data_IF_145560822187
#
_entry.id   IF_145560822187
#
_cell.length_a   1.000
_cell.length_b   1.000
_cell.length_c   1.000
_cell.angle_alpha   90.00
_cell.angle_beta   90.00
_cell.angle_gamma   90.00
#
_symmetry.space_group_name_H-M   'P 1'
#
loop_
_entity.id
_entity.type
_entity.pdbx_description
1 polymer ?
#
# COMPACT_ATOMS: atom_id res chain seq x y z
N UNK A 1 10.07 -35.49 61.14
CA UNK A 1 10.50 -35.55 59.71
C UNK A 1 9.22 -35.55 58.96
N UNK A 2 9.29 -33.98 58.58
CA UNK A 2 8.60 -32.92 57.79
C UNK A 2 8.77 -33.16 56.15
N UNK A 3 7.33 -33.83 55.12
CA UNK A 3 7.65 -34.30 53.71
C UNK A 3 6.31 -32.68 53.18
N UNK A 4 7.74 -32.31 53.13
CA UNK A 4 6.85 -30.90 51.76
C UNK A 4 6.41 -31.66 50.58
N UNK A 5 5.46 -31.37 50.16
CA UNK A 5 4.84 -31.46 48.64
C UNK A 5 5.45 -30.29 48.09
N UNK A 6 5.98 -30.21 46.70
CA UNK A 6 6.11 -29.11 45.85
C UNK A 6 4.90 -29.48 44.82
N UNK A 7 4.49 -28.79 44.78
CA UNK A 7 3.42 -28.36 43.74
C UNK A 7 3.84 -28.09 42.39
N UNK A 8 4.11 -28.64 40.93
CA UNK A 8 4.41 -27.85 39.80
C UNK A 8 3.54 -27.71 39.65
N UNK A 9 3.17 -26.74 39.62
CA UNK A 9 2.29 -25.54 38.54
C UNK A 9 2.66 -25.17 37.42
N UNK A 10 2.35 -26.39 36.45
CA UNK A 10 2.65 -26.18 34.21
C UNK A 10 1.57 -25.45 33.92
N UNK A 11 1.59 -23.93 33.64
CA UNK A 11 1.11 -23.26 32.97
C UNK A 11 1.36 -23.69 31.80
N UNK A 12 0.35 -24.49 30.91
CA UNK A 12 0.08 -24.73 29.81
C UNK A 12 -0.48 -23.10 29.18
N UNK A 13 0.64 -22.33 28.67
CA UNK A 13 0.20 -21.57 27.43
C UNK A 13 -0.53 -21.86 26.45
N UNK A 14 -1.96 -21.30 26.43
CA UNK A 14 -2.95 -21.97 25.51
C UNK A 14 -2.17 -20.88 24.07
N UNK A 15 -1.63 -21.43 22.85
CA UNK A 15 -1.70 -21.31 21.78
C UNK A 15 -3.15 -20.83 21.38
N UNK A 16 -3.30 -19.75 21.13
CA UNK A 16 -4.09 -18.53 20.50
C UNK A 16 -3.89 -18.62 19.08
N UNK A 17 -4.69 -19.50 18.30
CA UNK A 17 -4.48 -19.60 16.87
C UNK A 17 -4.74 -18.33 16.11
N UNK A 18 -4.01 -17.59 15.21
CA UNK A 18 -4.51 -16.32 14.96
C UNK A 18 -5.91 -16.86 13.88
N UNK A 19 -6.89 -15.60 14.18
CA UNK A 19 -7.98 -15.91 13.28
C UNK A 19 -8.23 -14.81 12.06
N UNK A 20 -8.25 -15.32 11.40
CA UNK A 20 -7.91 -14.08 10.06
C UNK A 20 -9.85 -13.68 9.49
N UNK A 21 -10.40 -12.87 10.92
CA UNK A 21 -11.99 -12.33 11.04
C UNK A 21 -12.55 -11.15 10.45
N UNK A 22 -11.33 -10.20 10.54
CA UNK A 22 -11.44 -9.31 10.18
C UNK A 22 -11.87 -8.02 10.89
N UNK A 23 -11.45 -8.73 12.19
CA UNK A 23 -12.22 -8.06 13.60
C UNK A 23 -11.47 -7.04 14.32
N UNK A 24 -11.43 -5.69 14.38
CA UNK A 24 -10.23 -4.58 14.63
C UNK A 24 -10.28 -5.36 16.71
N UNK A 25 -8.76 -5.44 16.73
CA UNK A 25 -8.48 -5.28 18.12
C UNK A 25 -7.68 -4.43 18.22
N UNK A 26 -7.76 -3.69 20.12
CA UNK A 26 -6.51 -2.76 20.20
C UNK A 26 -5.40 -3.67 20.77
N UNK A 27 -4.21 -3.24 20.85
CA UNK A 27 -2.61 -3.25 21.51
C UNK A 27 -3.01 -2.29 22.31
N UNK A 28 -1.73 -3.14 23.52
CA UNK A 28 -1.63 -1.84 24.63
C UNK A 28 -0.73 -1.13 24.54
N UNK A 29 0.19 -0.72 23.49
CA UNK A 29 0.32 0.03 22.68
C UNK A 29 -0.16 1.30 22.24
N UNK A 30 -1.57 1.24 22.61
CA UNK A 30 -2.34 2.19 21.96
C UNK A 30 -2.69 1.99 20.29
N UNK A 31 -2.05 0.62 19.69
CA UNK A 31 -2.60 1.00 18.32
C UNK A 31 -3.77 -0.13 17.93
N UNK A 32 -4.60 -0.14 16.79
CA UNK A 32 -5.57 -0.97 16.66
C UNK A 32 -5.27 -2.07 15.72
N UNK A 33 -5.77 -3.18 15.26
CA UNK A 33 -4.82 -3.89 14.47
C UNK A 33 -6.20 -4.54 13.82
N UNK A 34 -6.28 -5.55 12.59
CA UNK A 34 -7.09 -6.57 12.24
C UNK A 34 -5.98 -7.38 11.22
N UNK A 35 -6.85 -8.76 11.21
CA UNK A 35 -6.49 -9.38 9.91
C UNK A 35 -7.18 -9.68 9.02
N UNK A 36 -7.39 -9.48 8.06
CA UNK A 36 -8.55 -9.61 6.83
C UNK A 36 -8.67 -11.18 6.62
N UNK A 37 -9.96 -11.40 6.46
CA UNK A 37 -10.58 -12.93 5.88
C UNK A 37 -9.70 -13.21 4.33
N UNK A 38 -8.88 -13.84 4.06
CA UNK A 38 -8.61 -13.69 3.11
C UNK A 38 -9.67 -15.30 2.02
N UNK A 39 -9.93 -14.40 0.79
CA UNK A 39 -10.93 -15.56 -0.05
C UNK A 39 -10.08 -16.76 -0.69
N UNK A 40 -8.49 -16.87 -0.25
CA UNK A 40 -7.86 -17.46 -1.12
C UNK A 40 -6.51 -17.73 -0.57
N UNK A 41 -5.11 -18.73 -0.35
CA UNK A 41 -4.55 -18.65 0.27
C UNK A 41 -3.21 -17.54 -0.27
N UNK A 42 -2.95 -17.10 -1.28
CA UNK A 42 -2.32 -15.83 -1.19
C UNK A 42 -2.54 -14.90 -1.28
N UNK A 43 -2.30 -13.38 -0.52
CA UNK A 43 -2.77 -12.16 -0.66
C UNK A 43 -1.61 -11.15 -0.25
N UNK A 44 -1.67 -10.38 -1.30
CA UNK A 44 -0.33 -9.43 -1.81
C UNK A 44 -0.94 -8.14 -2.12
N UNK A 45 0.38 -7.59 -1.56
CA UNK A 45 0.51 -5.78 -2.25
C UNK A 45 -1.14 -5.17 -2.29
N UNK A 46 -1.51 -5.00 -0.80
CA UNK A 46 -2.67 -4.77 -0.31
C UNK A 46 -3.13 -2.92 -0.93
N UNK A 47 -3.99 -2.21 -0.89
CA UNK A 47 -4.19 -1.01 -0.94
C UNK A 47 -5.29 -0.15 -0.20
N UNK A 48 -5.27 0.89 0.53
CA UNK A 48 -6.30 1.32 0.99
C UNK A 48 -6.73 2.78 0.65
N UNK A 49 -8.08 3.01 0.79
CA UNK A 49 -8.62 4.19 0.01
C UNK A 49 -10.03 4.61 1.27
N UNK A 50 -10.32 5.74 1.68
CA UNK A 50 -11.45 6.10 2.12
C UNK A 50 -12.54 6.53 1.06
N UNK A 51 -14.16 5.68 1.24
CA UNK A 51 -15.17 6.41 0.54
C UNK A 51 -15.81 7.61 1.56
N UNK A 52 -14.98 9.09 1.08
CA UNK A 52 -15.46 9.49 2.28
C UNK A 52 -16.98 10.17 2.41
N UNK A 53 -17.93 9.48 1.59
CA UNK A 53 -19.60 9.99 1.49
C UNK A 53 -20.14 9.00 2.44
N UNK A 54 -19.66 7.97 2.95
CA UNK A 54 -20.06 7.21 3.73
C UNK A 54 -19.07 7.11 5.13
N UNK A 55 -17.98 7.22 5.10
CA UNK A 55 -17.04 7.27 5.72
C UNK A 55 -16.24 5.76 6.30
N UNK A 56 -16.72 5.12 4.70
CA UNK A 56 -15.69 3.77 4.47
C UNK A 56 -14.53 3.39 3.98
N UNK A 57 -13.61 2.51 4.73
CA UNK A 57 -12.71 2.11 4.41
C UNK A 57 -12.50 1.27 3.40
N UNK A 58 -12.05 1.25 2.74
CA UNK A 58 -11.80 0.30 1.31
C UNK A 58 -10.81 -0.48 0.95
N UNK A 59 -10.67 -1.64 1.15
CA UNK A 59 -9.10 -2.51 1.53
C UNK A 59 -8.99 -3.23 0.10
N UNK A 60 -8.17 -3.24 -0.94
CA UNK A 60 -7.85 -4.19 -2.02
C UNK A 60 -6.62 -4.90 -1.76
N UNK A 61 -6.82 -5.67 -2.51
CA UNK A 61 -5.33 -7.09 -2.43
C UNK A 61 -5.80 -8.14 -3.86
N UNK A 62 -4.14 -7.98 -4.10
CA UNK A 62 -4.45 -9.54 -5.16
C UNK A 62 -4.47 -10.66 -4.24
N UNK A 63 -5.28 -11.80 -4.79
CA UNK A 63 -5.29 -12.98 -3.97
C UNK A 63 -5.54 -14.00 -4.89
N UNK A 64 -4.59 -15.10 -4.72
CA UNK A 64 -3.55 -15.97 -5.53
C UNK A 64 -2.52 -16.24 -5.45
N UNK A 65 -1.59 -17.09 -6.18
CA UNK A 65 -0.99 -16.93 -6.76
C UNK A 65 0.14 -15.65 -7.68
N UNK A 66 1.01 -15.22 -7.05
CA UNK A 66 1.63 -14.40 -8.20
C UNK A 66 1.80 -14.43 -8.93
N UNK A 67 1.83 -14.03 -10.15
CA UNK A 67 1.81 -14.42 -11.64
C UNK A 67 1.34 -15.32 -12.07
N UNK A 68 0.55 -16.33 -11.33
CA UNK A 68 -0.22 -17.46 -11.66
C UNK A 68 -1.37 -17.21 -12.00
N UNK A 69 -2.06 -17.99 -13.05
CA UNK A 69 -3.66 -18.10 -13.51
C UNK A 69 -4.19 -18.20 -12.58
N UNK A 70 -5.19 -16.97 -13.15
CA UNK A 70 -6.67 -17.00 -12.02
C UNK A 70 -5.85 -15.93 -11.00
N UNK A 71 -4.95 -15.40 -10.65
CA UNK A 71 -4.95 -14.29 -9.76
C UNK A 71 -5.80 -13.41 -9.85
N UNK A 72 -6.20 -12.72 -8.67
CA UNK A 72 -7.23 -11.81 -8.25
C UNK A 72 -7.43 -10.95 -7.94
N UNK A 73 -8.94 -9.38 -7.77
CA UNK A 73 -8.40 -8.68 -6.87
C UNK A 73 -9.93 -8.99 -5.88
N UNK A 74 -9.63 -8.68 -4.60
CA UNK A 74 -10.34 -8.70 -3.72
C UNK A 74 -10.15 -7.67 -3.14
N UNK A 75 -11.63 -7.24 -2.19
CA UNK A 75 -12.17 -6.24 -1.72
C UNK A 75 -12.86 -6.32 -0.49
N UNK A 76 -12.52 -5.96 0.40
CA UNK A 76 -12.86 -5.77 2.21
C UNK A 76 -13.39 -4.38 2.27
N UNK A 77 -14.95 -4.32 2.85
CA UNK A 77 -15.27 -2.88 3.40
C UNK A 77 -15.12 -3.04 5.42
N UNK A 78 -14.98 -2.02 5.63
CA UNK A 78 -15.00 -1.12 6.98
C UNK A 78 -15.80 0.08 6.93
N UNK A 79 -17.35 -0.49 7.23
CA UNK A 79 -18.29 0.96 7.72
C UNK A 79 -17.60 1.45 8.85
N UNK A 80 -17.89 3.26 8.57
CA UNK A 80 -17.81 3.82 10.23
C UNK A 80 -18.40 3.06 10.87
N UNK A 81 -17.81 3.39 11.97
CA UNK A 81 -18.57 2.55 13.55
C UNK A 81 -18.73 1.30 14.00
N UNK A 82 -18.36 -0.03 12.28
CA UNK A 82 -18.14 -1.19 12.81
C UNK A 82 -16.85 -1.25 13.30
N UNK A 83 -16.95 -2.23 13.99
CA UNK A 83 -15.77 -3.30 14.74
C UNK A 83 -14.92 -4.32 13.66
N UNK A 84 -15.22 -4.62 12.38
CA UNK A 84 -15.00 -5.65 11.40
C UNK A 84 -14.98 -5.11 10.46
N UNK A 85 -13.94 -5.53 9.47
CA UNK A 85 -13.84 -5.70 7.99
C UNK A 85 -14.76 -7.08 7.48
N UNK A 86 -15.91 -6.75 6.32
CA UNK A 86 -16.20 -7.51 6.10
C UNK A 86 -15.25 -8.61 5.19
N UNK A 87 -15.75 -9.71 5.28
CA UNK A 87 -14.69 -10.67 4.08
C UNK A 87 -14.52 -10.80 3.25
N UNK A 88 -13.29 -10.69 2.92
CA UNK A 88 -12.62 -10.34 1.16
C UNK A 88 -13.85 -10.81 0.07
N UNK A 89 -14.20 -10.24 -0.26
CA UNK A 89 -15.02 -10.57 -1.70
C UNK A 89 -13.89 -10.19 -3.17
N UNK A 90 -14.17 -11.22 -4.04
CA UNK A 90 -13.55 -11.07 -5.29
C UNK A 90 -14.18 -10.19 -6.46
N UNK A 91 -13.44 -8.97 -6.46
CA UNK A 91 -14.15 -7.92 -7.41
C UNK A 91 -13.63 -7.73 -8.68
N UNK A 92 -12.43 -8.32 -9.49
CA UNK A 92 -12.01 -8.37 -10.85
C UNK A 92 -10.90 -9.96 -10.74
N UNK A 93 -11.50 -10.61 -11.62
CA UNK A 93 -10.74 -12.01 -12.12
C UNK A 93 -10.81 -12.13 -13.71
N UNK A 94 -9.84 -12.54 -14.16
CA UNK A 94 -9.45 -12.69 -15.92
C UNK A 94 -9.28 -14.00 -15.71
N UNK A 95 -9.72 -15.06 -16.44
CA UNK A 95 -9.39 -16.59 -16.74
C UNK A 95 -8.42 -16.69 -17.55
N UNK A 96 -7.45 -17.52 -16.95
CA UNK A 96 -6.05 -17.42 -17.08
C UNK A 96 -5.15 -16.10 -17.12
N UNK A 97 -5.43 -14.97 -16.26
CA UNK A 97 -4.77 -13.96 -16.51
C UNK A 97 -4.16 -13.59 -14.62
N UNK A 98 -3.10 -13.18 -14.59
CA UNK A 98 -2.46 -12.92 -13.42
C UNK A 98 -3.21 -11.23 -12.83
N UNK A 99 -4.28 -11.01 -12.11
CA UNK A 99 -4.38 -9.59 -11.86
C UNK A 99 -3.53 -9.58 -10.31
N UNK A 100 -3.62 -7.94 -10.22
CA UNK A 100 -2.15 -7.78 -9.64
C UNK A 100 -2.44 -6.58 -9.35
N UNK A 101 -1.25 -5.58 -7.85
CA UNK A 101 -0.96 -4.14 -7.45
C UNK A 101 -2.28 -3.33 -7.77
N UNK A 102 -3.31 -3.60 -6.92
CA UNK A 102 -4.22 -2.99 -6.92
C UNK A 102 -4.10 -1.65 -6.48
N UNK A 103 -5.02 -0.76 -7.68
CA UNK A 103 -4.77 1.16 -6.63
C UNK A 103 -6.21 1.22 -7.02
N UNK A 104 -7.08 1.96 -5.02
CA UNK A 104 -8.01 2.71 -5.42
C UNK A 104 -8.35 3.93 -5.35
N UNK A 105 -9.31 4.62 -6.09
CA UNK A 105 -9.43 5.94 -5.89
C UNK A 105 -10.69 6.19 -5.52
N UNK A 106 -11.21 7.03 -4.99
CA UNK A 106 -12.61 7.71 -4.62
C UNK A 106 -12.57 8.96 -5.23
N UNK A 107 -14.02 9.11 -6.07
CA UNK A 107 -13.70 10.31 -6.85
C UNK A 107 -14.85 11.12 -5.83
N UNK A 108 -14.79 11.94 -5.75
CA UNK A 108 -15.32 12.64 -4.86
C UNK A 108 -16.58 13.79 -5.61
N UNK A 109 -16.14 13.91 -7.07
CA UNK A 109 -16.94 14.71 -7.86
C UNK A 109 -18.00 14.26 -8.33
N UNK A 110 -17.57 12.53 -8.80
CA UNK A 110 -18.29 11.50 -9.63
C UNK A 110 -19.39 10.92 -8.51
N UNK A 111 -18.73 10.84 -7.30
CA UNK A 111 -19.35 9.99 -6.78
C UNK A 111 -19.11 8.16 -6.65
N UNK A 112 -17.74 8.11 -7.68
CA UNK A 112 -17.60 7.07 -8.14
C UNK A 112 -16.47 6.47 -7.24
N UNK A 113 -15.92 4.96 -6.91
CA UNK A 113 -14.99 4.01 -6.87
C UNK A 113 -14.19 3.71 -7.89
N UNK A 114 -12.79 4.11 -8.35
CA UNK A 114 -12.59 3.28 -9.36
C UNK A 114 -11.30 2.34 -8.40
N UNK A 115 -11.17 1.44 -9.42
CA UNK A 115 -10.21 0.13 -9.13
C UNK A 115 -8.84 0.49 -10.48
N UNK A 116 -7.94 0.44 -9.90
CA UNK A 116 -6.87 0.03 -11.15
C UNK A 116 -6.14 -1.30 -11.07
N UNK A 117 -5.63 -1.68 -12.10
CA UNK A 117 -4.79 -3.04 -11.42
C UNK A 117 -4.34 -3.52 -12.36
N UNK A 118 -2.57 -3.85 -12.29
CA UNK A 118 -2.16 -4.40 -13.50
C UNK A 118 -2.43 -5.89 -13.44
N UNK A 119 -2.68 -6.26 -15.11
CA UNK A 119 -2.78 -7.56 -15.40
C UNK A 119 -2.27 -8.31 -16.58
N UNK A 120 -1.67 -9.43 -16.57
CA UNK A 120 -0.69 -10.01 -17.66
C UNK A 120 -1.22 -11.52 -17.31
N UNK A 121 -0.90 -12.67 -18.75
CA UNK A 121 -1.17 -13.48 -18.64
C UNK A 121 -0.60 -14.66 -17.55
N UNK A 122 -1.05 -15.61 -17.31
CA UNK A 122 -0.48 -16.24 -16.41
C UNK A 122 0.69 -16.93 -16.82
N UNK A 123 1.89 -17.03 -15.77
CA UNK A 123 2.81 -17.73 -16.17
C UNK A 123 3.83 -16.86 -17.48
N UNK A 124 3.30 -15.83 -17.85
CA UNK A 124 4.11 -15.51 -19.29
C UNK A 124 5.18 -14.07 -18.60
N UNK A 125 5.07 -14.03 -17.68
CA UNK A 125 6.34 -12.83 -17.15
C UNK A 125 5.79 -11.48 -17.55
N UNK A 126 6.12 -10.61 -16.28
CA UNK A 126 5.32 -9.26 -16.19
C UNK A 126 5.45 -8.42 -17.50
N UNK A 127 6.34 -8.43 -18.42
CA UNK A 127 6.82 -8.00 -19.25
C UNK A 127 5.25 -7.53 -20.45
N UNK A 128 4.71 -8.35 -20.35
CA UNK A 128 3.41 -8.29 -21.27
C UNK A 128 2.10 -7.91 -20.39
N UNK A 129 2.39 -7.44 -18.93
CA UNK A 129 1.27 -6.53 -18.21
C UNK A 129 0.86 -5.11 -19.00
N UNK A 130 -0.13 -5.27 -19.04
CA UNK A 130 -1.34 -3.94 -18.70
C UNK A 130 -1.54 -3.02 -17.83
N UNK A 131 -2.18 -2.25 -17.45
CA UNK A 131 -3.30 -2.11 -16.27
C UNK A 131 -4.70 -1.80 -17.12
N UNK A 132 -5.35 -2.30 -16.01
CA UNK A 132 -6.66 -2.62 -16.11
C UNK A 132 -7.36 -1.53 -15.04
N UNK A 133 -8.69 -1.42 -15.71
CA UNK A 133 -9.76 -0.36 -14.79
C UNK A 133 -11.12 -0.73 -14.58
N UNK A 134 -11.66 -0.85 -13.80
CA UNK A 134 -13.07 -1.23 -13.17
C UNK A 134 -13.88 0.16 -12.24
N UNK A 135 -15.00 0.48 -12.06
CA UNK A 135 -15.46 0.79 -10.87
C UNK A 135 -16.58 0.76 -10.13
N UNK A 136 -17.14 0.93 -9.37
CA UNK A 136 -18.19 0.83 -8.63
C UNK A 136 -19.15 2.51 -8.26
N UNK A 137 -20.38 2.67 -8.44
CA UNK A 137 -21.53 3.83 -8.29
C UNK A 137 -22.24 3.10 -6.74
N UNK A 138 -22.03 1.80 -5.85
CA UNK A 138 -22.64 2.04 -4.95
C UNK A 138 -21.95 1.58 -4.24
N UNK A 139 -20.67 2.18 -3.96
CA UNK A 139 -19.53 2.61 -2.66
C UNK A 139 -18.52 0.98 -2.18
N UNK A 140 -18.31 -0.03 -3.46
CA UNK A 140 -17.77 -1.16 -3.65
C UNK A 140 -18.45 -2.07 -3.27
N UNK A 141 -19.86 -2.22 -3.38
CA UNK A 141 -20.33 -2.96 -3.14
C UNK A 141 -20.83 -4.03 -4.79
N UNK A 142 -21.07 -3.38 -5.81
CA UNK A 142 -21.07 -4.20 -7.03
C UNK A 142 -20.02 -2.90 -7.79
N UNK A 143 -19.68 -4.00 -9.12
CA UNK A 143 -18.68 -3.49 -9.83
C UNK A 143 -19.12 -3.94 -11.50
N UNK A 144 -18.16 -2.63 -12.20
CA UNK A 144 -18.71 -2.67 -13.43
C UNK A 144 -17.52 -4.26 -14.17
N UNK A 145 -17.63 -4.84 -15.51
CA UNK A 145 -16.78 -5.30 -16.26
C UNK A 145 -15.45 -5.13 -16.08
N UNK A 146 -14.28 -5.36 -15.73
CA UNK A 146 -12.93 -4.77 -15.78
C UNK A 146 -12.55 -4.83 -17.68
N UNK A 147 -11.87 -3.68 -17.94
CA UNK A 147 -11.70 -2.77 -18.91
C UNK A 147 -10.38 -2.98 -19.22
N UNK A 148 -9.84 -2.99 -20.15
CA UNK A 148 -8.10 -2.24 -20.09
C UNK A 148 -7.93 -0.54 -20.37
N UNK A 149 -7.18 -0.38 -19.80
CA UNK A 149 -7.04 0.93 -19.12
C UNK A 149 -5.65 1.31 -19.99
N UNK A 150 -4.46 1.02 -20.13
CA UNK A 150 -3.62 1.61 -20.74
C UNK A 150 -2.83 -0.10 -21.05
N UNK A 151 -2.48 0.10 -22.22
CA UNK A 151 -1.84 -1.44 -23.26
C UNK A 151 -0.38 -0.85 -23.36
N UNK A 152 0.46 0.02 -22.92
CA UNK A 152 1.49 -0.28 -22.97
C UNK A 152 2.09 -1.66 -22.41
N UNK A 153 2.87 -2.24 -23.05
CA UNK A 153 3.60 -3.82 -22.34
C UNK A 153 4.53 -3.39 -21.09
N UNK A 154 3.91 -4.08 -20.54
CA UNK A 154 5.04 -4.20 -19.22
C UNK A 154 4.37 -3.06 -18.51
N UNK A 155 3.47 -2.45 -18.58
CA UNK A 155 2.87 -1.45 -17.50
C UNK A 155 2.15 -1.80 -16.07
N UNK A 156 2.72 -1.33 -15.34
CA UNK A 156 1.73 -1.41 -13.35
C UNK A 156 1.70 -0.69 -13.00
N UNK A 157 0.44 -0.12 -12.63
CA UNK A 157 0.15 0.65 -11.23
C UNK A 157 0.74 0.01 -10.06
N UNK A 158 0.76 0.73 -9.19
CA UNK A 158 0.54 0.17 -7.51
C UNK A 158 0.55 1.17 -6.35
N UNK A 159 0.70 2.54 -6.73
CA UNK A 159 0.89 3.44 -5.78
C UNK A 159 -0.33 4.77 -5.72
N UNK A 160 -0.21 5.54 -4.94
CA UNK A 160 -1.52 6.30 -4.98
C UNK A 160 -1.54 7.01 -5.78
N UNK A 161 -3.05 7.54 -6.40
CA UNK A 161 -3.68 8.40 -7.94
C UNK A 161 -3.66 9.51 -6.90
N UNK A 162 -3.08 10.46 -7.28
CA UNK A 162 -3.49 11.93 -6.78
C UNK A 162 -4.14 13.34 -7.48
N UNK A 163 -4.88 13.72 -7.34
CA UNK A 163 -5.23 15.21 -7.90
C UNK A 163 -4.39 16.04 -8.47
N UNK A 164 -4.90 16.43 -9.49
CA UNK A 164 -4.21 17.57 -10.00
C UNK A 164 -3.92 19.19 -9.39
N UNK A 165 -3.32 19.98 -9.01
CA UNK A 165 -3.06 21.12 -8.18
C UNK A 165 -4.56 22.18 -8.21
N UNK A 166 -5.17 22.21 -9.38
CA UNK A 166 -6.39 22.48 -9.27
C UNK A 166 -7.56 21.36 -9.55
N UNK A 167 -7.06 20.19 -9.38
CA UNK A 167 -8.46 19.16 -9.25
C UNK A 167 -9.10 19.14 -10.60
N UNK A 168 -8.54 19.34 -11.70
CA UNK A 168 -8.89 19.25 -12.89
C UNK A 168 -8.21 17.97 -13.65
N UNK A 169 -8.37 17.23 -12.77
CA UNK A 169 -7.16 15.46 -13.48
C UNK A 169 -6.47 15.16 -12.26
N UNK A 170 -5.96 13.99 -12.69
CA UNK A 170 -5.31 12.94 -11.91
C UNK A 170 -3.98 12.97 -12.40
N UNK A 171 -2.86 12.25 -11.68
CA UNK A 171 -1.80 11.75 -11.44
C UNK A 171 -1.45 10.51 -11.18
N UNK A 172 -1.37 9.69 -12.04
CA UNK A 172 -1.07 7.95 -11.76
C UNK A 172 0.23 7.57 -11.56
N UNK A 173 0.95 7.60 -10.93
CA UNK A 173 2.15 6.62 -10.74
C UNK A 173 2.64 5.32 -11.41
N UNK A 174 3.02 5.39 -12.20
CA UNK A 174 3.56 3.81 -13.07
C UNK A 174 4.83 3.35 -13.30
N UNK A 175 5.39 2.20 -13.12
CA UNK A 175 6.41 1.53 -14.07
C UNK A 175 5.95 0.73 -14.97
N UNK A 176 7.11 0.21 -15.77
CA UNK A 176 6.76 -0.64 -16.62
C UNK A 176 8.51 -1.79 -16.51
N UNK A 177 7.70 -3.14 -16.34
CA UNK A 177 8.72 -4.38 -16.14
C UNK A 177 9.02 -3.98 -17.94
N UNK A 178 10.66 -4.23 -18.14
CA UNK A 178 10.66 -3.96 -19.60
C UNK A 178 11.46 -5.45 -19.45
N UNK A 179 12.29 -6.40 -20.77
CA UNK A 179 13.12 -6.93 -20.98
C UNK A 179 14.36 -6.35 -20.36
N UNK A 180 14.43 -5.92 -20.62
CA UNK A 180 15.84 -4.97 -19.95
C UNK A 180 16.37 -4.16 -18.84
N UNK A 181 15.77 -3.25 -18.66
CA UNK A 181 15.65 -2.68 -17.55
C UNK A 181 14.31 -1.91 -16.65
N UNK A 182 13.78 -2.27 -15.78
CA UNK A 182 12.76 -1.74 -15.21
C UNK A 182 12.81 -0.29 -14.72
N UNK A 183 11.77 0.83 -15.17
CA UNK A 183 11.62 2.27 -15.12
C UNK A 183 10.29 2.65 -14.77
N UNK A 184 10.73 3.97 -13.91
CA UNK A 184 8.94 4.83 -13.89
C UNK A 184 8.70 5.65 -14.84
N UNK A 185 7.14 5.88 -14.54
CA UNK A 185 6.48 6.69 -15.48
C UNK A 185 5.59 7.20 -14.90
N UNK A 186 4.85 8.56 -15.26
CA UNK A 186 3.85 8.75 -14.43
C UNK A 186 2.93 8.89 -16.02
N UNK A 187 1.45 8.84 -15.72
CA UNK A 187 0.34 9.21 -16.62
C UNK A 187 -0.23 10.16 -15.47
N UNK A 188 -0.83 11.51 -16.45
CA UNK A 188 -0.93 12.36 -15.92
C UNK A 188 -2.75 12.79 -16.99
N UNK A 189 -3.96 12.98 -16.59
CA UNK A 189 -5.06 13.24 -16.93
C UNK A 189 -5.24 15.14 -16.62
N UNK A 190 -6.35 15.76 -17.58
CA UNK A 190 -6.77 16.58 -17.68
C UNK A 190 -8.62 16.63 -18.04
N UNK A 191 -9.04 17.23 -17.46
CA UNK A 191 -11.04 17.30 -17.45
C UNK A 191 -11.33 17.79 -18.66
N UNK A 192 -10.49 18.18 -19.44
CA UNK A 192 -11.21 18.69 -20.83
C UNK A 192 -10.16 17.36 -21.79
N UNK A 193 -9.82 16.15 -21.36
CA UNK A 193 -8.89 15.24 -22.21
C UNK A 193 -9.35 13.64 -21.83
N UNK A 194 -9.77 12.89 -22.56
CA UNK A 194 -10.25 11.46 -21.90
C UNK A 194 -8.72 10.81 -22.01
N UNK A 195 -7.65 11.54 -22.78
CA UNK A 195 -6.58 11.00 -22.47
C UNK A 195 -5.71 11.37 -21.33
N UNK A 196 -5.02 10.31 -20.82
CA UNK A 196 -3.46 10.28 -20.58
C UNK A 196 -2.32 10.66 -21.05
N UNK A 197 -1.40 11.78 -20.27
CA UNK A 197 -0.63 11.98 -21.15
C UNK A 197 0.86 11.16 -20.18
N UNK A 198 1.41 10.73 -20.80
CA UNK A 198 2.47 10.07 -20.19
C UNK A 198 3.75 10.77 -20.10
N UNK A 199 4.54 10.48 -19.16
CA UNK A 199 5.72 11.60 -18.68
C UNK A 199 6.48 10.65 -18.05
N UNK A 200 7.59 10.22 -18.74
CA UNK A 200 9.13 9.76 -18.34
C UNK A 200 9.90 9.96 -17.12
N UNK A 201 10.38 9.60 -16.14
CA UNK A 201 11.49 10.02 -15.26
C UNK A 201 12.47 9.36 -15.89
N UNK A 202 13.38 10.41 -16.64
CA UNK A 202 14.61 9.80 -16.96
C UNK A 202 15.74 9.64 -15.77
N UNK A 203 16.61 8.72 -15.86
CA UNK A 203 17.31 7.91 -15.25
C UNK A 203 16.79 7.75 -14.10
N UNK A 204 15.86 6.66 -14.20
CA UNK A 204 14.92 5.83 -13.36
C UNK A 204 15.20 4.20 -13.97
N UNK A 205 16.14 4.01 -14.24
CA UNK A 205 16.64 2.71 -14.42
C UNK A 205 16.64 1.92 -13.05
N UNK A 206 16.17 0.98 -12.97
CA UNK A 206 15.73 -0.08 -11.59
C UNK A 206 14.64 1.03 -10.70
N UNK A 207 14.72 1.80 -10.77
CA UNK A 207 13.90 2.42 -9.87
C UNK A 207 11.89 2.64 -10.31
N UNK A 208 11.30 1.38 -9.58
CA UNK A 208 10.22 1.41 -10.10
C UNK A 208 8.96 1.73 -8.89
N UNK A 209 8.13 1.58 -8.96
CA UNK A 209 6.79 1.73 -7.90
C UNK A 209 6.86 2.81 -7.26
N UNK A 210 6.78 4.09 -8.18
CA UNK A 210 6.94 5.42 -7.60
C UNK A 210 5.80 5.99 -6.66
N UNK A 211 5.78 6.43 -5.73
CA UNK A 211 5.10 7.00 -4.97
C UNK A 211 5.14 8.40 -4.47
N UNK A 212 3.84 9.17 -4.66
CA UNK A 212 3.73 10.60 -5.03
C UNK A 212 3.52 11.43 -3.89
N UNK A 213 3.83 12.41 -3.07
CA UNK A 213 3.38 13.49 -2.36
C UNK A 213 3.22 14.67 -2.75
N UNK A 214 2.56 15.74 -2.43
CA UNK A 214 2.81 17.01 -2.65
C UNK A 214 3.35 17.70 -1.72
N UNK A 215 3.99 18.75 -1.83
CA UNK A 215 4.77 19.70 -0.57
C UNK A 215 3.81 20.50 -1.24
N UNK A 216 3.63 21.18 0.01
CA UNK A 216 3.09 22.78 0.44
C UNK A 216 1.90 22.56 -0.68
N UNK A 217 0.62 21.48 -0.75
CA UNK A 217 0.00 22.51 -1.20
C UNK A 217 0.00 22.76 -2.52
N UNK A 218 1.29 22.61 -3.18
CA UNK A 218 1.70 23.71 -4.45
C UNK A 218 2.06 22.72 -5.23
N UNK A 219 2.36 23.58 -6.55
CA UNK A 219 2.59 22.73 -7.51
C UNK A 219 4.03 21.78 -7.87
N UNK A 220 4.51 21.65 -6.39
CA UNK A 220 5.68 21.04 -6.09
C UNK A 220 5.40 19.30 -6.09
N UNK A 221 5.60 18.66 -6.43
CA UNK A 221 5.59 17.10 -6.04
C UNK A 221 7.30 16.93 -6.00
N UNK A 222 7.15 15.26 -5.38
CA UNK A 222 8.04 14.70 -4.94
C UNK A 222 7.53 13.64 -4.65
N UNK A 223 8.15 12.44 -5.83
CA UNK A 223 8.25 11.18 -5.97
C UNK A 223 9.32 10.28 -5.22
N UNK A 224 8.79 9.01 -4.53
CA UNK A 224 10.13 8.48 -4.17
C UNK A 224 10.03 6.86 -4.69
N UNK A 225 11.35 6.27 -4.71
CA UNK A 225 10.53 4.90 -5.55
C UNK A 225 11.60 3.85 -4.91
N UNK A 226 11.05 2.44 -4.98
CA UNK A 226 11.99 1.88 -4.76
C UNK A 226 12.81 1.09 -5.45
N UNK A 227 13.90 0.64 -5.01
CA UNK A 227 15.44 0.53 -5.74
C UNK A 227 15.21 -1.24 -6.15
N UNK A 228 15.89 -1.48 -6.98
CA UNK A 228 16.38 -3.04 -7.00
C UNK A 228 17.13 -3.38 -6.85
N UNK A 229 18.21 -2.60 -7.03
CA UNK A 229 19.67 -2.74 -6.55
C UNK A 229 19.86 -3.07 -5.05
N UNK A 230 18.99 -2.32 -4.35
CA UNK A 230 18.76 -2.70 -2.76
C UNK A 230 20.01 -1.80 -1.84
N UNK A 231 20.10 -0.77 -2.54
CA UNK A 231 20.69 0.40 -1.98
C UNK A 231 20.04 1.62 -1.11
N UNK A 232 19.06 1.95 -1.68
CA UNK A 232 18.46 3.18 -1.22
C UNK A 232 17.41 3.54 -1.50
N UNK A 233 16.33 4.26 -0.82
CA UNK A 233 15.06 4.73 -1.61
C UNK A 233 15.45 6.31 -2.15
N UNK A 234 15.28 6.24 -3.55
CA UNK A 234 15.18 7.25 -4.29
C UNK A 234 14.22 8.68 -4.00
N UNK A 235 14.55 9.57 -4.42
CA UNK A 235 13.36 10.53 -5.01
C UNK A 235 13.68 11.50 -5.71
N UNK A 236 12.52 12.10 -6.65
CA UNK A 236 12.42 12.95 -7.99
C UNK A 236 11.70 13.94 -7.27
N UNK A 237 11.33 15.04 -7.98
CA UNK A 237 11.05 16.42 -7.73
C UNK A 237 10.31 16.94 -9.35
N UNK A 238 8.84 17.16 -8.88
CA UNK A 238 8.47 17.93 -10.15
C UNK A 238 7.93 19.74 -9.76
N UNK A 239 8.36 20.71 -10.52
CA UNK A 239 7.86 21.78 -9.77
C UNK A 239 7.17 22.37 -11.03
N UNK A 240 6.28 21.59 -11.60
CA UNK A 240 5.14 21.78 -12.19
C UNK A 240 4.07 20.68 -12.42
N UNK A 241 3.76 20.37 -11.32
CA UNK A 241 2.25 18.96 -10.95
C UNK A 241 2.31 18.26 -11.99
N UNK A 242 3.49 17.24 -12.13
CA UNK A 242 4.13 16.05 -12.55
C UNK A 242 4.45 16.38 -14.09
N UNK A 243 4.56 17.30 -14.60
CA UNK A 243 4.85 17.44 -16.03
C UNK A 243 5.99 17.36 -16.55
N UNK A 244 6.96 17.51 -15.46
CA UNK A 244 8.28 17.16 -16.03
C UNK A 244 9.10 16.97 -14.68
N UNK A 245 9.70 16.28 -14.67
CA UNK A 245 10.64 15.31 -13.51
C UNK A 245 12.42 15.15 -13.33
N UNK A 246 12.85 15.72 -12.08
CA UNK A 246 14.13 15.73 -12.20
C UNK A 246 14.88 14.42 -11.95
N UNK A 247 16.35 14.20 -12.66
CA UNK A 247 16.90 13.06 -12.28
C UNK A 247 17.05 12.33 -11.19
N UNK A 248 16.45 11.20 -10.63
CA UNK A 248 16.33 10.82 -9.00
C UNK A 248 17.43 10.50 -8.49
N UNK A 249 17.48 10.90 -6.82
CA UNK A 249 19.01 10.94 -6.22
C UNK A 249 18.74 10.35 -4.87
N UNK A 250 19.37 9.78 -4.14
CA UNK A 250 19.35 9.02 -2.81
C UNK A 250 19.03 9.56 -1.54
N UNK A 251 17.91 9.03 -1.04
CA UNK A 251 17.35 9.69 -0.03
C UNK A 251 18.57 8.80 1.52
N UNK A 252 18.70 9.34 2.60
CA UNK A 252 18.93 8.68 3.65
C UNK A 252 18.68 7.19 4.33
N UNK A 253 17.29 6.73 3.54
CA UNK A 253 16.37 5.64 4.13
C UNK A 253 17.05 4.55 3.08
N UNK A 254 17.01 3.63 3.74
CA UNK A 254 17.50 1.91 2.95
C UNK A 254 16.43 1.65 2.08
N UNK A 255 16.69 0.54 1.19
CA UNK A 255 16.04 0.14 0.52
C UNK A 255 16.13 -1.42 0.10
N UNK A 256 15.71 -2.71 0.54
CA UNK A 256 16.44 -4.26 0.33
C UNK A 256 15.29 -4.38 -1.20
N UNK A 257 14.92 -3.46 -2.02
CA UNK A 257 14.11 -4.07 -3.07
C UNK A 257 12.58 -4.95 -2.27
N UNK A 258 12.20 -4.10 -1.43
CA UNK A 258 10.22 -3.83 -1.01
C UNK A 258 9.68 -2.32 -1.08
N UNK A 259 8.52 -2.47 -1.89
CA UNK A 259 7.53 -2.19 -1.78
C UNK A 259 7.29 -0.77 -0.58
N UNK A 260 7.47 0.24 -0.91
CA UNK A 260 7.41 1.43 0.08
C UNK A 260 6.58 2.29 -0.69
N UNK A 261 5.37 3.11 0.44
CA UNK A 261 4.66 3.75 0.15
C UNK A 261 4.74 5.04 1.23
N UNK A 262 4.71 6.16 0.69
CA UNK A 262 4.49 7.94 1.03
C UNK A 262 3.28 8.12 1.13
N UNK A 263 2.88 9.25 2.56
CA UNK A 263 1.91 9.78 2.00
C UNK A 263 1.92 11.38 2.45
N UNK A 264 0.73 11.84 2.32
CA UNK A 264 1.05 13.49 2.68
C UNK A 264 0.13 13.48 3.78
N UNK A 265 0.55 14.10 4.74
CA UNK A 265 0.11 14.49 5.87
C UNK A 265 -0.88 15.72 6.16
N UNK A 266 -2.13 15.79 6.53
CA UNK A 266 -2.99 17.26 6.33
C UNK A 266 -1.75 17.78 7.36
N UNK A 267 -0.83 17.87 7.93
CA UNK A 267 0.29 18.79 8.73
C UNK A 267 0.95 19.74 7.75
N UNK A 268 1.03 18.85 6.55
CA UNK A 268 2.00 19.23 5.34
C UNK A 268 3.26 17.88 5.70
N UNK A 269 3.43 17.21 6.45
CA UNK A 269 4.50 16.09 6.85
C UNK A 269 4.19 15.00 5.58
N UNK A 270 5.57 14.49 5.84
CA UNK A 270 5.44 13.22 5.26
C UNK A 270 5.46 11.88 6.16
N UNK A 271 4.97 10.90 6.21
CA UNK A 271 5.13 9.56 6.32
C UNK A 271 5.68 8.59 5.58
N UNK A 272 6.57 7.60 5.82
CA UNK A 272 6.87 6.55 5.21
C UNK A 272 6.33 5.02 5.19
N UNK A 273 6.40 4.37 4.90
CA UNK A 273 6.18 2.97 5.22
C UNK A 273 6.95 2.81 4.30
N UNK A 274 8.02 1.52 4.51
CA UNK A 274 9.69 0.58 3.94
C UNK A 274 9.71 -0.02 4.82
N UNK A 275 10.62 -0.98 4.32
CA UNK A 275 11.29 -2.04 4.92
C UNK A 275 12.87 -1.57 5.16
N UNK A 276 13.36 -1.63 7.14
CA UNK A 276 14.36 -1.04 7.30
C UNK A 276 15.66 -1.38 7.52
N UNK A 277 15.67 -1.96 6.24
CA UNK A 277 16.91 -2.78 5.71
C UNK A 277 17.89 -2.60 4.02
N UNK A 278 18.63 -2.78 4.07
CA UNK A 278 19.32 -2.70 2.60
C UNK A 278 19.62 -3.97 2.08
N UNK A 279 19.10 -5.18 2.32
CA UNK A 279 19.65 -6.62 1.54
C UNK A 279 18.88 -7.32 2.34
N UNK A 280 18.12 -8.34 1.84
CA UNK A 280 17.82 -9.74 2.54
C UNK A 280 16.30 -10.12 2.45
N UNK A 281 16.23 -11.27 2.91
CA UNK A 281 15.24 -11.89 3.31
C UNK A 281 15.42 -12.78 4.85
N UNK A 282 14.05 -11.84 6.09
CA UNK A 282 12.74 -11.77 5.20
C UNK A 282 12.87 -10.37 5.36
N UNK A 283 11.58 -9.78 4.69
CA UNK A 283 11.58 -8.72 4.52
C UNK A 283 11.00 -7.79 6.07
N UNK A 284 11.67 -7.78 6.67
CA UNK A 284 11.77 -7.23 8.04
C UNK A 284 13.24 -6.62 8.56
N UNK A 285 12.67 -5.34 9.88
CA UNK A 285 11.53 -4.69 10.17
C UNK A 285 10.75 -3.66 9.11
N UNK A 286 9.24 -4.21 9.03
CA UNK A 286 8.36 -3.03 8.46
C UNK A 286 8.33 -2.01 9.52
N UNK A 287 8.83 -0.64 8.90
CA UNK A 287 8.94 0.32 9.71
C UNK A 287 8.19 1.62 8.97
N UNK A 288 7.67 2.68 10.11
CA UNK A 288 7.18 4.20 9.46
C UNK A 288 8.51 5.13 9.61
N UNK A 289 8.10 6.44 9.03
CA UNK A 289 9.13 7.24 9.34
C UNK A 289 8.27 8.31 8.76
N UNK A 290 8.30 9.41 9.39
CA UNK A 290 8.05 10.77 9.31
C UNK A 290 8.82 12.10 9.10
N UNK A 291 8.71 12.63 8.15
CA UNK A 291 9.91 13.94 7.52
C UNK A 291 8.59 15.13 7.58
N UNK A 292 9.52 16.15 8.24
CA UNK A 292 8.51 17.70 8.03
C UNK A 292 9.26 18.92 7.15
N UNK A 293 10.30 17.96 6.43
CA UNK A 293 11.43 19.06 6.22
C UNK A 293 11.10 18.53 4.60
N UNK A 294 9.96 18.34 4.02
CA UNK A 294 9.82 17.72 2.55
C UNK A 294 10.78 16.13 1.74
N UNK A 295 10.54 15.30 3.34
CA UNK A 295 11.12 14.01 3.05
C UNK A 295 13.11 14.15 3.02
N UNK A 296 13.45 15.74 3.06
CA UNK A 296 15.12 15.22 3.14
C UNK A 296 15.83 14.76 4.26
N UNK A 297 15.29 14.82 5.76
CA UNK A 297 15.42 14.01 6.65
C UNK A 297 13.94 13.40 7.38
N UNK A 298 14.18 11.94 8.21
CA UNK A 298 13.59 11.55 8.99
C UNK A 298 13.95 11.44 10.46
N UNK A 299 13.31 12.39 11.11
CA UNK A 299 13.74 12.27 12.50
C UNK A 299 13.24 11.17 13.92
N UNK A 300 12.06 11.04 13.31
CA UNK A 300 11.36 9.89 13.95
C UNK A 300 10.93 8.83 13.07
N UNK A 301 11.41 7.91 13.47
CA UNK A 301 11.36 6.10 13.30
C UNK A 301 10.44 4.86 14.11
N UNK A 302 9.41 4.12 13.68
CA UNK A 302 8.90 3.24 14.58
C UNK A 302 8.95 2.22 13.73
N UNK A 303 8.89 1.00 13.95
CA UNK A 303 8.86 -0.54 13.89
C UNK A 303 7.16 -0.79 13.69
N UNK A 304 6.79 -1.04 13.05
CA UNK A 304 5.22 -1.47 12.94
C UNK A 304 5.71 -3.04 13.01
N UNK A 305 6.48 -3.64 12.36
CA UNK A 305 6.47 -5.46 12.50
C UNK A 305 7.98 -5.95 12.06
N UNK A 306 8.54 -6.31 13.11
CA UNK A 306 9.70 -7.45 13.53
C UNK A 306 9.19 -8.38 13.91
N UNK A 307 8.26 -9.35 14.21
CA UNK A 307 8.21 -10.93 14.26
C UNK A 307 6.23 -10.84 14.18
N UNK A 308 5.89 -12.06 13.99
CA UNK A 308 4.65 -12.45 13.62
C UNK A 308 3.91 -12.46 15.36
N UNK A 309 2.99 -12.14 14.62
CA UNK A 309 2.42 -11.76 16.93
C UNK A 309 1.85 -12.87 17.22
N UNK A 310 1.54 -13.71 16.67
CA UNK A 310 1.40 -15.17 17.36
C UNK A 310 2.53 -16.12 17.88
N UNK A 311 3.63 -15.40 17.07
CA UNK A 311 5.11 -16.35 17.25
C UNK A 311 6.20 -15.21 17.63
N UNK A 312 6.49 -14.63 18.49
CA UNK A 312 7.60 -13.87 18.58
C UNK A 312 8.92 -13.76 18.24
N UNK A 313 9.28 -15.52 17.84
CA UNK A 313 10.57 -16.09 17.65
C UNK A 313 10.42 -15.78 16.36
N UNK A 314 9.38 -16.29 15.33
CA UNK A 314 9.64 -15.96 14.13
C UNK A 314 9.83 -14.41 13.10
N UNK A 315 10.82 -14.03 12.76
CA UNK A 315 10.83 -12.94 11.83
C UNK A 315 10.53 -13.43 10.62
N UNK A 316 8.72 -12.67 10.37
CA UNK A 316 8.04 -12.98 8.96
C UNK A 316 8.52 -11.81 8.22
N UNK A 317 7.65 -12.27 6.96
CA UNK A 317 8.16 -11.26 5.91
C UNK A 317 6.85 -10.06 5.57
N UNK A 318 6.78 -9.18 5.80
CA UNK A 318 6.20 -7.79 5.91
C UNK A 318 6.50 -6.94 4.60
N UNK A 319 5.60 -6.70 3.63
CA UNK A 319 5.67 -6.14 2.32
C UNK A 319 4.28 -5.69 1.60
N UNK A 320 4.57 -4.48 0.87
CA UNK A 320 3.74 -3.86 0.24
C UNK A 320 2.99 -3.09 0.92
N UNK A 321 3.58 -2.18 1.89
CA UNK A 321 2.28 -1.16 2.48
C UNK A 321 1.64 0.06 1.78
N UNK A 322 0.55 0.02 2.53
CA UNK A 322 -0.23 1.29 1.95
C UNK A 322 -0.92 1.84 3.15
N UNK A 323 -0.96 3.18 3.28
CA UNK A 323 -0.88 4.19 3.89
C UNK A 323 -2.36 4.79 3.43
N UNK A 324 -3.07 5.93 4.46
CA UNK A 324 -4.28 6.89 4.10
C UNK A 324 -4.21 7.41 5.87
N UNK A 325 -4.76 8.58 5.32
CA UNK A 325 -5.02 9.22 6.93
C UNK A 325 -6.63 9.83 6.51
N UNK A 326 -7.15 9.62 7.97
CA UNK A 326 -8.54 9.80 7.49
C UNK A 326 -8.99 10.32 9.21
N UNK A 327 -10.25 10.73 9.31
CA UNK A 327 -11.00 11.20 10.52
C UNK A 327 -11.92 10.15 10.98
N UNK A 328 -10.97 8.84 11.41
CA UNK A 328 -12.31 7.82 11.98
C UNK A 328 -12.28 7.87 13.25
N UNK A 329 -11.20 8.04 14.11
CA UNK A 329 -11.89 8.43 15.69
C UNK A 329 -12.66 9.68 16.09
N UNK A 330 -13.06 10.47 14.79
CA UNK A 330 -14.43 11.52 15.39
C UNK A 330 -14.22 12.45 15.55
N UNK A 331 -12.63 13.51 15.62
CA UNK A 331 -12.98 14.56 15.38
C UNK A 331 -10.93 15.29 15.06
N UNK A 332 -10.17 14.41 15.08
CA UNK A 332 -8.97 15.34 15.29
C UNK A 332 -8.30 15.00 13.55
N UNK A 333 -8.50 14.23 12.90
CA UNK A 333 -8.07 13.86 11.69
C UNK A 333 -6.61 13.56 11.79
N UNK A 334 -6.89 12.72 12.26
CA UNK A 334 -5.20 12.22 12.85
C UNK A 334 -5.34 10.29 12.87
N UNK A 335 -5.91 9.88 12.36
CA UNK A 335 -5.78 8.29 12.44
C UNK A 335 -5.19 8.14 11.27
N UNK A 336 -4.02 7.44 10.91
CA UNK A 336 -3.26 6.83 9.89
C UNK A 336 -3.52 5.23 10.15
N UNK A 337 -3.77 5.09 9.33
CA UNK A 337 -4.43 3.72 8.28
C UNK A 337 -2.97 2.91 7.67
N UNK A 338 -3.26 1.76 7.82
CA UNK A 338 -1.66 1.11 7.56
C UNK A 338 -2.44 -0.41 6.81
N UNK A 339 -2.54 -0.51 5.50
CA UNK A 339 -2.36 -2.36 5.25
C UNK A 339 -1.14 -2.92 4.49
N UNK A 340 -0.70 -4.21 4.89
CA UNK A 340 0.10 -4.39 4.27
C UNK A 340 0.01 -5.83 4.19
N UNK A 341 1.14 -6.64 3.42
CA UNK A 341 1.35 -8.21 2.89
C UNK A 341 1.81 -8.81 4.91
N UNK A 342 1.03 -9.65 5.55
CA UNK A 342 1.84 -10.45 6.91
C UNK A 342 1.54 -12.16 6.50
N UNK A 343 2.55 -12.37 7.46
CA UNK A 343 3.15 -13.96 7.03
C UNK A 343 3.09 -14.57 5.74
N UNK A 344 4.25 -14.12 4.63
CA UNK A 344 4.62 -14.71 3.77
C UNK A 344 3.64 -14.53 2.69
N UNK A 345 2.97 -13.63 2.49
CA UNK A 345 1.26 -13.38 1.83
C UNK A 345 0.45 -14.40 2.34
N UNK A 346 0.26 -14.93 3.40
CA UNK A 346 -1.13 -15.75 3.89
C UNK A 346 -2.41 -14.67 4.06
N UNK A 347 -1.72 -13.42 4.60
CA UNK A 347 -3.23 -12.60 5.07
C UNK A 347 -2.34 -11.44 4.52
N UNK A 348 -3.64 -10.18 4.53
CA UNK A 348 -3.02 -8.95 4.51
C UNK A 348 -3.76 -8.71 6.35
N UNK A 349 -2.43 -7.87 6.56
CA UNK A 349 -3.07 -7.31 8.46
C UNK A 349 -3.09 -5.62 8.00
N UNK A 350 -4.20 -4.87 8.72
CA UNK A 350 -4.40 -3.57 8.70
C UNK A 350 -3.62 -3.39 10.26
N UNK A 351 -3.34 -2.01 10.16
CA UNK A 351 -3.11 -1.32 11.32
C UNK A 351 -3.04 -0.18 11.63
N UNK A 352 -4.04 0.78 12.62
CA UNK A 352 -4.51 2.14 12.63
C UNK A 352 -3.31 2.56 14.09
N UNK A 353 -2.88 3.82 13.67
CA UNK A 353 -2.01 4.88 14.77
C UNK A 353 -2.03 5.89 14.60
N UNK A 354 -1.46 6.81 14.83
CA UNK A 354 -1.33 8.75 15.17
C UNK A 354 -0.05 9.19 14.92
N UNK A 355 0.18 10.25 14.41
CA UNK A 355 1.51 10.59 14.59
C UNK A 355 2.39 10.61 16.01
N UNK A 356 1.67 10.61 16.99
CA UNK A 356 2.11 10.47 18.55
C UNK A 356 2.60 9.30 18.36
N UNK A 357 1.70 8.75 18.43
CA UNK A 357 2.73 6.96 18.44
C UNK A 357 3.91 7.07 17.68
N UNK A 358 3.87 7.47 16.44
CA UNK A 358 4.74 7.26 15.37
C UNK A 358 6.34 8.19 16.27
N UNK A 359 6.15 9.41 16.83
CA UNK A 359 6.86 9.99 17.69
C UNK A 359 7.66 8.99 18.94
N UNK A 360 7.18 8.64 19.51
CA UNK A 360 7.82 7.93 20.55
C UNK A 360 8.14 6.70 20.15
N UNK A 361 8.58 5.76 19.03
CA UNK A 361 9.80 5.23 18.59
C UNK A 361 10.58 5.64 18.82
N UNK A 362 11.76 4.79 19.04
CA UNK A 362 13.14 5.02 18.98
C UNK A 362 13.44 4.62 17.79
#
# INVERSE_FOLDING_TARGET
>A
MFLSIFLLFIYLAQSTTTTYDGIIRRSTDGTSYAYLSPPRSGNHAAFIEEITSSHTLAVAWFSGGEGTPNCSIALSLLQFGSQQFTPGVIVSERVNYSNQNPVLYWNNQTQMLHLYHSSQLGNAGETNSEIWHLQSKDQGITWSTPESFYTLPGAFDRNRIIPTLNNDGLILPCYNSSPGVDYSFILRSSSNTTEWIRTDIEKSDYLIQPTIVRLNNSSHLRAFFRDENNVAIYYSDSNDDGLTWSKPIPTSLPNDNSGIQAYTLRNGGIIMAFNNLTAGKPRSPLTVALSYDGGMSWPYQRNIQVHDDDNSTIVGDYSYPSLLQTSWSGSDDNDIHLVYTYKSKIVIKYVRFNEKWVRQGQ
#
